data_IF_239038315287
#
_entry.id   IF_239038315287
#
_cell.length_a   1.000
_cell.length_b   1.000
_cell.length_c   1.000
_cell.angle_alpha   90.00
_cell.angle_beta   90.00
_cell.angle_gamma   90.00
#
_symmetry.space_group_name_H-M   'P 1'
#
loop_
_entity.id
_entity.type
_entity.pdbx_description
1 polymer ?
#
# COMPACT_ATOMS: atom_id res chain seq x y z
N UNK A 1 -15.16 -3.82 23.54
CA UNK A 1 -15.29 -4.48 22.45
C UNK A 1 -14.41 -5.57 22.92
N UNK A 2 -14.33 -6.59 22.10
CA UNK A 2 -13.57 -7.70 22.47
C UNK A 2 -12.17 -7.99 22.05
N UNK A 3 -11.23 -8.31 23.16
CA UNK A 3 -10.18 -8.42 22.43
C UNK A 3 -9.40 -9.36 21.95
N UNK A 4 -10.35 -10.52 21.54
CA UNK A 4 -10.10 -11.71 20.65
C UNK A 4 -10.07 -10.51 19.14
N UNK A 5 -11.52 -9.53 19.00
CA UNK A 5 -11.60 -9.42 17.52
C UNK A 5 -10.33 -8.09 17.44
N UNK A 6 -9.81 -7.48 18.32
CA UNK A 6 -8.55 -6.48 17.76
C UNK A 6 -7.42 -7.40 17.48
N UNK A 7 -6.97 -8.53 18.81
CA UNK A 7 -5.73 -9.34 18.17
C UNK A 7 -5.92 -9.48 16.63
N UNK A 8 -6.90 -10.19 16.33
CA UNK A 8 -6.77 -10.80 15.01
C UNK A 8 -7.00 -9.61 13.93
N UNK A 9 -7.52 -8.23 14.43
CA UNK A 9 -7.32 -7.15 13.47
C UNK A 9 -5.66 -6.80 13.08
N UNK A 10 -5.34 -6.68 13.89
CA UNK A 10 -4.00 -6.56 14.09
C UNK A 10 -3.39 -8.26 13.05
N UNK A 11 -3.01 -9.02 13.72
CA UNK A 11 -2.96 -10.06 12.87
C UNK A 11 -3.31 -10.15 11.02
N UNK A 12 -4.36 -9.76 10.86
CA UNK A 12 -5.04 -9.66 9.49
C UNK A 12 -4.08 -8.78 8.62
N UNK A 13 -4.08 -7.34 9.52
CA UNK A 13 -2.96 -6.10 8.76
C UNK A 13 -1.34 -6.69 8.78
N UNK A 14 -1.34 -7.62 9.27
CA UNK A 14 -0.04 -8.09 9.29
C UNK A 14 0.65 -9.35 8.16
N UNK A 15 -0.93 -9.80 8.00
CA UNK A 15 -0.83 -10.86 6.75
C UNK A 15 -0.73 -10.45 5.40
N UNK A 16 -1.39 -8.96 5.10
CA UNK A 16 -1.71 -8.46 4.13
C UNK A 16 -0.97 -8.27 3.08
N UNK A 17 0.16 -7.82 3.96
CA UNK A 17 1.43 -7.62 3.44
C UNK A 17 2.09 -8.58 2.51
N UNK A 18 2.24 -9.87 3.24
CA UNK A 18 2.45 -11.32 2.34
C UNK A 18 2.05 -11.83 1.55
N UNK A 19 0.36 -11.54 1.70
CA UNK A 19 -0.29 -12.36 0.69
C UNK A 19 -0.22 -11.40 -0.79
N UNK A 20 0.10 -10.19 0.06
CA UNK A 20 0.23 -8.77 -1.43
C UNK A 20 1.50 -9.56 -2.38
N UNK A 21 2.28 -9.35 -1.48
CA UNK A 21 3.82 -9.64 -2.15
C UNK A 21 3.49 -10.90 -3.08
N UNK A 22 2.55 -12.27 -2.93
CA UNK A 22 2.23 -13.52 -3.20
C UNK A 22 1.93 -13.90 -4.27
N UNK A 23 0.44 -12.72 -4.33
CA UNK A 23 -0.60 -12.19 -5.45
C UNK A 23 0.30 -11.49 -6.87
N UNK A 24 1.48 -10.50 -6.25
CA UNK A 24 1.77 -9.49 -7.59
C UNK A 24 2.92 -10.56 -7.89
N UNK A 25 3.84 -11.59 -6.80
CA UNK A 25 4.74 -12.34 -7.68
C UNK A 25 3.98 -13.27 -8.63
N UNK A 26 2.27 -14.15 -8.50
CA UNK A 26 2.22 -14.86 -9.20
C UNK A 26 1.54 -14.10 -10.44
N UNK A 27 1.45 -12.82 -10.34
CA UNK A 27 0.49 -11.61 -11.29
C UNK A 27 1.97 -11.31 -12.55
N UNK A 28 3.11 -11.30 -11.88
CA UNK A 28 4.33 -11.26 -12.96
C UNK A 28 4.63 -12.34 -13.73
N UNK A 29 4.44 -13.49 -12.72
CA UNK A 29 4.69 -14.50 -13.22
C UNK A 29 4.32 -14.75 -14.72
N UNK A 30 2.68 -14.41 -14.83
CA UNK A 30 1.25 -14.22 -15.36
C UNK A 30 0.84 -13.34 -16.48
N UNK A 31 1.99 -12.28 -16.52
CA UNK A 31 1.92 -11.09 -17.16
C UNK A 31 2.24 -11.21 -18.88
N UNK A 32 1.36 -11.28 -19.44
CA UNK A 32 1.46 -11.97 -21.19
C UNK A 32 2.89 -11.03 -21.90
N UNK A 33 3.11 -9.65 -21.70
CA UNK A 33 3.99 -9.08 -22.20
C UNK A 33 3.67 -7.21 -22.84
N UNK A 34 4.27 -6.46 -22.99
CA UNK A 34 4.58 -5.32 -23.54
C UNK A 34 4.85 -4.20 -22.69
N UNK A 35 5.35 -3.30 -22.78
CA UNK A 35 5.26 -1.97 -22.06
C UNK A 35 4.62 -0.75 -22.93
N UNK A 36 4.74 0.44 -22.17
CA UNK A 36 4.52 1.79 -23.04
C UNK A 36 5.10 2.24 -24.06
N UNK A 37 5.95 1.35 -24.88
CA UNK A 37 6.74 1.62 -25.62
C UNK A 37 7.20 0.84 -26.44
N UNK A 38 7.33 -0.37 -26.70
CA UNK A 38 7.38 -1.58 -26.72
C UNK A 38 6.19 -2.90 -26.36
N UNK A 39 5.28 -3.31 -27.55
CA UNK A 39 4.42 -3.95 -27.75
C UNK A 39 5.00 -5.57 -27.18
N UNK A 40 6.03 -5.80 -28.07
CA UNK A 40 6.55 -6.90 -28.50
C UNK A 40 8.12 -7.32 -27.14
N UNK A 41 7.76 -6.87 -26.28
CA UNK A 41 8.83 -7.23 -25.15
C UNK A 41 7.63 -8.44 -24.48
N UNK A 42 8.79 -9.34 -24.10
CA UNK A 42 8.03 -10.70 -23.41
C UNK A 42 7.66 -10.55 -22.28
N UNK A 43 6.21 -11.02 -21.45
CA UNK A 43 6.45 -10.83 -20.44
C UNK A 43 6.98 -9.58 -18.99
N UNK A 44 6.59 -9.74 -18.17
CA UNK A 44 6.84 -8.36 -17.10
C UNK A 44 8.13 -8.42 -17.44
N UNK A 45 8.48 -7.16 -17.25
CA UNK A 45 9.89 -6.69 -16.44
C UNK A 45 10.19 -5.71 -15.82
N UNK A 46 11.46 -5.80 -14.72
CA UNK A 46 10.86 -4.88 -13.57
C UNK A 46 11.43 -3.43 -13.49
N UNK A 47 11.76 -2.96 -14.57
CA UNK A 47 12.42 -1.97 -14.89
C UNK A 47 11.24 -1.30 -16.18
N UNK A 48 10.55 -1.94 -17.02
CA UNK A 48 9.91 -1.20 -18.08
C UNK A 48 8.13 -0.85 -17.99
N UNK A 49 7.82 -2.26 -16.47
CA UNK A 49 6.55 -2.07 -16.50
C UNK A 49 6.00 -1.50 -15.27
N UNK A 50 5.03 -0.59 -15.37
CA UNK A 50 4.40 -0.55 -13.78
C UNK A 50 3.72 -1.49 -13.20
N UNK A 51 4.12 -1.63 -12.10
CA UNK A 51 3.16 -2.43 -10.94
C UNK A 51 1.39 -2.36 -11.32
N UNK A 52 1.04 -1.58 -11.64
CA UNK A 52 -0.03 -1.39 -12.10
C UNK A 52 -0.61 -1.86 -13.82
N UNK A 53 0.73 -2.14 -14.58
CA UNK A 53 0.52 -2.43 -15.93
C UNK A 53 -0.25 -4.62 -15.85
N UNK A 54 0.15 -5.12 -14.36
CA UNK A 54 -0.76 -6.17 -14.16
C UNK A 54 -1.74 -6.21 -14.13
N UNK A 55 -2.47 -5.00 -14.12
CA UNK A 55 -3.88 -5.04 -13.57
C UNK A 55 -4.53 -4.46 -15.07
N UNK A 56 -4.40 -4.61 -16.15
CA UNK A 56 -5.17 -4.57 -17.54
C UNK A 56 -5.62 -5.88 -18.30
N UNK A 57 -6.91 -5.38 -17.96
CA UNK A 57 -7.74 -6.22 -18.81
C UNK A 57 -6.91 -6.43 -19.64
N UNK A 58 -6.80 -6.02 -21.32
CA UNK A 58 -5.27 -6.20 -21.84
C UNK A 58 -3.99 -6.06 -21.14
N UNK A 59 -3.16 -6.89 -21.76
CA UNK A 59 -1.30 -5.99 -21.77
C UNK A 59 -0.81 -5.16 -22.73
N UNK A 60 -0.15 -4.71 -22.40
CA UNK A 60 0.49 -3.93 -23.71
C UNK A 60 1.00 -4.49 -25.00
N UNK A 61 0.89 -5.93 -24.95
CA UNK A 61 1.05 -6.82 -26.05
C UNK A 61 0.24 -6.80 -26.91
N UNK A 62 -1.09 -6.61 -26.23
CA UNK A 62 -2.82 -6.28 -27.05
C UNK A 62 -3.25 -7.96 -26.12
N UNK A 63 -2.71 -8.92 -25.85
CA UNK A 63 -3.05 -10.27 -25.25
C UNK A 63 -3.89 -9.99 -24.17
N UNK A 64 -4.60 -11.29 -23.92
CA UNK A 64 -5.79 -10.59 -22.73
C UNK A 64 -4.70 -11.47 -21.88
N UNK A 65 -4.91 -10.62 -20.44
CA UNK A 65 -4.47 -10.25 -19.23
C UNK A 65 -5.03 -11.07 -18.03
N UNK A 66 -5.89 -12.06 -18.21
CA UNK A 66 -6.88 -12.13 -17.19
C UNK A 66 -6.32 -13.15 -15.85
N UNK A 67 -5.18 -13.75 -15.91
CA UNK A 67 -4.49 -14.12 -14.77
C UNK A 67 -3.94 -13.21 -13.90
N UNK A 68 -3.10 -12.38 -14.22
CA UNK A 68 -2.34 -11.28 -14.01
C UNK A 68 -3.19 -10.78 -13.40
N UNK A 69 -4.32 -10.36 -14.05
CA UNK A 69 -5.21 -9.24 -13.61
C UNK A 69 -6.39 -9.38 -12.31
N UNK A 70 -6.39 -11.04 -12.44
CA UNK A 70 -6.88 -11.37 -11.50
C UNK A 70 -6.06 -11.38 -9.98
N UNK A 71 -4.98 -11.57 -10.24
CA UNK A 71 -4.01 -11.90 -8.84
C UNK A 71 -3.58 -10.12 -8.55
N UNK A 72 -3.54 -9.78 -9.72
CA UNK A 72 -3.50 -8.67 -8.96
C UNK A 72 -4.16 -7.56 -7.84
N UNK A 73 -5.11 -7.11 -9.25
CA UNK A 73 -7.14 -6.70 -8.67
C UNK A 73 -7.01 -7.55 -6.87
N UNK A 74 -6.95 -8.66 -6.86
CA UNK A 74 -7.53 -9.41 -5.43
C UNK A 74 -6.03 -8.87 -4.59
N UNK A 75 -5.21 -9.11 -4.92
CA UNK A 75 -4.20 -8.55 -3.95
C UNK A 75 -4.55 -6.64 -2.75
N UNK A 76 -4.81 -6.01 -4.08
CA UNK A 76 -5.31 -4.71 -3.39
C UNK A 76 -6.52 -4.86 -3.03
N UNK A 77 -7.57 -5.61 -3.56
CA UNK A 77 -8.60 -6.08 -2.52
C UNK A 77 -8.27 -5.88 -1.31
N UNK A 78 -7.33 -6.91 -0.69
CA UNK A 78 -7.06 -7.39 0.28
C UNK A 78 -6.77 -6.25 0.95
N UNK A 79 -6.21 -4.76 0.98
CA UNK A 79 -6.15 -3.33 1.25
C UNK A 79 -7.30 -3.45 2.05
N UNK A 80 -8.64 -3.15 1.41
CA UNK A 80 -9.75 -3.16 1.89
C UNK A 80 -10.28 -3.34 2.76
N UNK A 81 -10.13 -4.85 3.21
CA UNK A 81 -10.26 -5.43 4.11
C UNK A 81 -8.76 -5.20 5.57
N UNK A 82 -7.86 -4.66 5.04
CA UNK A 82 -6.57 -4.22 5.98
C UNK A 82 -7.13 -2.75 6.38
N UNK A 83 -8.10 -1.87 5.54
CA UNK A 83 -8.25 -0.63 5.89
C UNK A 83 -9.06 -0.81 7.43
N UNK A 84 -10.53 -1.76 6.91
CA UNK A 84 -11.67 -2.09 8.12
C UNK A 84 -10.23 -2.73 9.15
N UNK A 85 -9.77 -3.50 9.49
CA UNK A 85 -8.69 -3.88 10.61
C UNK A 85 -8.17 -2.69 10.96
N UNK A 86 -7.58 -1.90 10.19
CA UNK A 86 -7.01 -0.66 11.01
C UNK A 86 -8.32 0.48 11.80
N UNK A 87 -9.41 0.25 11.42
CA UNK A 87 -10.22 0.92 12.48
C UNK A 87 -10.29 0.23 13.70
N UNK A 88 -9.87 -1.02 14.32
CA UNK A 88 -10.27 -1.54 15.86
C UNK A 88 -8.67 -1.33 16.36
N UNK A 89 -7.48 -0.79 15.60
CA UNK A 89 -6.63 -0.56 16.14
C UNK A 89 -6.15 1.03 17.52
N UNK A 90 -7.00 2.04 17.13
CA UNK A 90 -7.07 3.28 18.19
C UNK A 90 -8.11 2.37 19.67
N UNK A 91 -8.44 1.10 19.60
CA UNK A 91 -8.59 0.53 20.98
C UNK A 91 -7.43 0.14 21.58
N UNK A 92 -6.48 -0.17 21.03
CA UNK A 92 -4.66 0.06 21.54
C UNK A 92 -4.45 0.94 22.39
N UNK A 93 -4.99 1.76 21.74
CA UNK A 93 -4.59 3.15 22.52
C UNK A 93 -5.30 4.17 23.60
N UNK A 94 -6.59 3.06 23.57
CA UNK A 94 -7.69 3.64 24.88
C UNK A 94 -7.08 4.01 26.05
N UNK A 95 -6.09 3.54 26.82
CA UNK A 95 -5.42 3.95 27.97
C UNK A 95 -4.89 5.56 27.98
N UNK A 96 -4.81 6.41 27.01
CA UNK A 96 -4.65 8.15 26.50
C UNK A 96 -5.75 8.28 25.66
N UNK A 97 -6.27 9.18 26.34
CA UNK A 97 -7.27 9.66 25.28
C UNK A 97 -7.02 10.34 24.44
N UNK A 98 -5.62 10.95 24.17
CA UNK A 98 -4.95 12.23 22.93
C UNK A 98 -4.77 10.84 21.86
N UNK A 99 -3.83 9.99 22.42
CA UNK A 99 -3.07 8.48 21.71
C UNK A 99 -4.27 8.15 20.94
N UNK A 100 -5.54 8.10 21.64
CA UNK A 100 -7.00 7.31 20.93
C UNK A 100 -7.09 7.95 20.40
N UNK A 101 -7.34 9.15 20.39
CA UNK A 101 -7.96 9.76 19.19
C UNK A 101 -7.02 10.34 17.67
N UNK A 102 -5.68 10.75 18.47
CA UNK A 102 -5.06 10.90 16.83
C UNK A 102 -4.98 9.39 16.13
N UNK A 103 -5.03 8.24 16.97
CA UNK A 103 -5.37 6.94 16.62
C UNK A 103 -6.30 6.42 15.58
N UNK A 104 -7.64 6.92 16.23
CA UNK A 104 -8.57 7.16 15.40
C UNK A 104 -8.48 8.24 14.03
N UNK A 105 -8.07 9.58 14.19
CA UNK A 105 -7.93 9.74 12.80
C UNK A 105 -6.88 9.34 11.66
N UNK A 106 -5.75 8.35 12.26
CA UNK A 106 -4.32 8.24 11.43
C UNK A 106 -5.81 7.10 10.98
N UNK A 107 -6.02 6.20 11.64
CA UNK A 107 -6.86 4.84 10.93
C UNK A 107 -7.93 5.24 10.13
N UNK A 108 -8.72 6.31 9.77
CA UNK A 108 -9.81 6.63 9.32
C UNK A 108 -8.98 6.61 8.11
N UNK A 109 -7.67 7.90 7.95
CA UNK A 109 -6.64 8.02 6.61
C UNK A 109 -6.08 7.04 5.81
N UNK A 110 -5.44 5.68 7.05
CA UNK A 110 -5.32 4.66 6.38
C UNK A 110 -6.61 3.24 5.64
N UNK A 111 -7.48 3.73 6.29
CA UNK A 111 -8.91 3.38 5.93
C UNK A 111 -9.43 3.69 4.28
N UNK A 112 -9.29 4.71 4.25
CA UNK A 112 -9.51 5.76 3.47
C UNK A 112 -8.50 5.56 1.77
N UNK A 113 -7.17 5.30 2.49
CA UNK A 113 -6.05 5.18 1.46
C UNK A 113 -6.39 3.87 1.08
N UNK A 114 -6.75 2.79 1.92
CA UNK A 114 -7.08 1.48 1.39
C UNK A 114 -8.20 0.91 0.56
N UNK A 115 -8.99 1.89 0.65
CA UNK A 115 -10.21 1.97 -0.33
C UNK A 115 -9.56 2.17 -1.63
N UNK A 116 -8.84 3.22 -1.93
CA UNK A 116 -8.02 3.97 -3.18
C UNK A 116 -7.41 2.71 -3.67
N UNK A 117 -6.44 1.79 -3.16
CA UNK A 117 -5.46 0.91 -3.22
C UNK A 117 -6.89 -0.34 -3.90
N UNK A 118 -7.52 -0.18 -3.26
CA UNK A 118 -8.78 -1.33 -3.84
C UNK A 118 -9.26 -0.95 -5.19
N UNK A 119 -9.56 0.37 -5.17
CA UNK A 119 -9.95 1.43 -6.30
C UNK A 119 -9.14 1.07 -7.50
N UNK A 120 -7.30 0.92 -7.72
CA UNK A 120 -6.85 0.60 -8.20
C UNK A 120 -6.69 -0.21 -8.38
N UNK A 121 -6.84 -1.48 -7.92
CA UNK A 121 -7.08 -3.23 -8.59
C UNK A 121 -8.55 -3.25 -9.06
N UNK A 122 -9.77 -2.57 -9.03
CA UNK A 122 -10.55 -2.52 -9.29
C UNK A 122 -11.00 -1.53 -11.07
N UNK A 123 -10.34 -0.98 -11.17
CA UNK A 123 -9.96 -0.22 -12.44
C UNK A 123 -9.02 -0.69 -13.28
N UNK A 124 -8.98 -1.72 -14.59
CA UNK A 124 -8.19 -1.65 -15.26
C UNK A 124 -7.49 -0.25 -16.01
N UNK A 125 -6.41 -0.10 -15.74
CA UNK A 125 -5.62 0.80 -16.49
C UNK A 125 -6.22 1.60 -17.96
N UNK A 126 -6.60 -0.05 -19.44
CA UNK A 126 -6.59 -0.30 -20.41
C UNK A 126 -8.08 0.21 -20.47
N UNK A 127 -9.06 0.11 -19.29
CA UNK A 127 -10.17 0.32 -19.58
C UNK A 127 -10.96 1.43 -18.86
N UNK A 128 -10.18 2.34 -17.97
CA UNK A 128 -10.70 3.33 -17.03
C UNK A 128 -9.12 4.15 -16.28
N UNK A 129 -8.27 4.46 -17.58
CA UNK A 129 -6.92 5.26 -16.92
C UNK A 129 -6.87 6.36 -16.22
N UNK A 130 -8.07 7.06 -16.59
CA UNK A 130 -8.15 8.44 -15.53
C UNK A 130 -9.03 8.41 -14.19
N UNK A 131 -9.60 7.01 -14.06
CA UNK A 131 -10.15 6.43 -12.38
C UNK A 131 -8.98 6.24 -11.73
N UNK A 132 -8.25 5.09 -12.20
CA UNK A 132 -6.80 4.26 -12.06
C UNK A 132 -6.36 5.87 -12.01
N UNK A 133 -5.72 6.79 -12.08
CA UNK A 133 -5.01 7.34 -11.73
C UNK A 133 -5.21 8.44 -10.70
N UNK A 134 -6.36 8.73 -10.84
CA UNK A 134 -7.02 9.33 -9.93
C UNK A 134 -6.99 8.40 -8.33
N UNK A 135 -7.19 7.02 -8.37
CA UNK A 135 -7.11 6.51 -7.06
C UNK A 135 -5.62 6.32 -6.74
N UNK A 136 -4.71 5.65 -7.34
CA UNK A 136 -3.01 5.46 -8.13
C UNK A 136 -2.53 7.11 -6.92
N UNK A 137 -2.93 8.31 -7.44
CA UNK A 137 -2.12 9.26 -6.92
C UNK A 137 -2.92 9.40 -5.34
N UNK A 138 -3.76 9.56 -5.37
CA UNK A 138 -4.40 10.05 -3.75
C UNK A 138 -4.15 8.54 -3.10
N UNK A 139 -4.16 7.65 -3.17
CA UNK A 139 -3.89 6.26 -2.15
C UNK A 139 -2.41 6.75 -1.49
N UNK A 140 -1.60 7.03 -2.26
CA UNK A 140 -0.29 7.60 -1.39
C UNK A 140 -0.60 9.18 -0.91
N UNK A 141 -1.02 10.02 -1.00
CA UNK A 141 -1.35 11.34 -0.66
C UNK A 141 -2.08 11.05 0.88
N UNK A 142 -3.16 9.97 0.89
CA UNK A 142 -4.00 9.72 2.06
C UNK A 142 -3.06 9.32 3.10
N UNK A 143 -1.81 8.06 2.52
CA UNK A 143 -0.71 7.87 3.95
C UNK A 143 -0.04 8.37 4.50
N UNK A 144 0.47 9.89 4.17
CA UNK A 144 1.17 10.90 4.75
C UNK A 144 0.55 11.54 5.81
N UNK A 145 -0.59 12.11 6.19
CA UNK A 145 -1.51 12.17 7.45
C UNK A 145 -1.82 10.99 8.32
N UNK A 146 -1.63 9.86 7.50
CA UNK A 146 -2.37 8.77 8.35
C UNK A 146 -0.67 7.85 9.28
N UNK A 147 0.18 8.17 8.40
CA UNK A 147 1.68 8.36 9.30
C UNK A 147 2.33 9.04 9.95
N UNK A 148 1.96 10.43 9.75
CA UNK A 148 2.11 11.24 11.14
C UNK A 148 1.55 11.48 12.00
N UNK A 149 0.50 11.01 11.76
CA UNK A 149 -0.89 10.56 13.13
C UNK A 149 0.13 9.64 13.92
N UNK A 150 0.19 8.34 13.40
CA UNK A 150 0.61 7.28 14.13
C UNK A 150 2.03 7.82 14.49
N UNK A 151 2.98 8.19 13.66
CA UNK A 151 4.34 8.82 14.55
C UNK A 151 4.07 9.33 15.58
N UNK A 152 2.74 10.37 15.97
CA UNK A 152 3.14 11.18 17.19
C UNK A 152 2.06 9.73 18.08
N UNK A 153 1.23 9.23 17.89
CA UNK A 153 0.82 7.78 18.71
C UNK A 153 2.40 6.82 19.34
N UNK A 154 2.79 6.32 18.26
CA UNK A 154 4.23 5.57 18.64
C UNK A 154 5.09 5.99 19.42
N UNK A 155 5.51 7.49 19.14
CA UNK A 155 6.64 8.18 20.09
C UNK A 155 5.90 8.71 21.15
N UNK A 156 4.80 8.54 21.67
CA UNK A 156 4.06 8.73 22.85
C UNK A 156 3.65 7.75 23.48
N UNK A 157 3.71 6.23 23.02
CA UNK A 157 3.40 5.02 23.28
C UNK A 157 4.28 4.82 24.37
N UNK A 158 4.42 3.49 25.02
CA UNK A 158 5.43 2.72 25.74
C UNK A 158 6.21 1.79 24.74
N UNK A 159 5.95 1.26 23.51
CA UNK A 159 6.36 0.49 22.01
C UNK A 159 7.71 0.56 22.00
N UNK A 160 8.66 0.20 21.66
CA UNK A 160 9.94 0.55 21.49
C UNK A 160 10.37 1.36 20.31
N UNK A 161 10.88 2.54 20.09
CA UNK A 161 11.21 3.37 19.54
C UNK A 161 11.27 2.78 17.97
N UNK A 162 12.09 2.00 17.67
CA UNK A 162 12.20 1.32 16.69
C UNK A 162 10.96 1.18 15.44
N UNK A 163 10.13 1.26 16.10
CA UNK A 163 8.43 1.45 15.55
C UNK A 163 8.42 3.07 15.13
N UNK A 164 8.82 3.77 16.30
CA UNK A 164 8.31 5.23 15.39
C UNK A 164 9.79 5.31 14.73
N UNK A 165 11.23 4.97 14.77
CA UNK A 165 11.66 5.27 13.33
C UNK A 165 11.55 4.52 11.82
N UNK A 166 10.59 3.23 12.08
CA UNK A 166 9.98 2.87 11.05
C UNK A 166 9.16 3.45 10.25
N UNK A 167 8.17 4.09 11.24
CA UNK A 167 6.49 5.08 10.98
C UNK A 167 7.47 6.28 10.14
N UNK A 168 8.12 6.87 10.71
CA UNK A 168 9.08 8.14 10.27
C UNK A 168 9.54 7.80 9.10
N UNK A 169 10.37 6.95 8.69
CA UNK A 169 10.83 6.44 7.45
C UNK A 169 9.60 5.69 6.36
N UNK A 170 8.69 5.13 6.28
CA UNK A 170 7.18 5.53 5.92
C UNK A 170 6.56 6.52 5.79
N UNK A 171 6.93 7.64 6.72
CA UNK A 171 6.31 8.98 6.04
C UNK A 171 6.62 9.80 4.94
N UNK A 172 8.27 10.15 5.79
CA UNK A 172 9.48 9.84 4.26
C UNK A 172 9.43 10.19 3.20
N UNK A 173 9.36 8.40 3.23
CA UNK A 173 9.61 7.68 1.80
C UNK A 173 8.17 8.42 1.24
N UNK A 174 7.65 7.81 1.40
CA UNK A 174 5.88 8.46 0.97
C UNK A 174 5.76 9.86 0.62
N UNK A 175 6.24 10.84 1.51
CA UNK A 175 6.31 12.07 1.16
C UNK A 175 7.14 12.68 -0.04
N UNK A 176 8.49 12.08 -0.14
CA UNK A 176 9.01 11.61 -1.13
C UNK A 176 8.97 11.48 -2.26
N UNK A 177 8.23 10.26 -2.44
CA UNK A 177 7.41 9.55 -3.39
C UNK A 177 6.32 11.08 -4.11
N UNK A 178 5.70 10.93 -3.35
CA UNK A 178 4.43 12.09 -3.66
C UNK A 178 5.15 13.48 -4.59
N UNK A 179 6.13 14.02 -3.85
CA UNK A 179 6.99 14.69 -4.38
C UNK A 179 7.22 14.44 -6.07
N UNK A 180 7.74 13.15 -5.98
CA UNK A 180 7.91 12.71 -7.43
C UNK A 180 6.77 12.56 -8.09
N UNK A 181 5.92 12.50 -7.84
CA UNK A 181 4.55 12.17 -8.36
C UNK A 181 3.98 13.53 -9.24
N UNK A 182 4.71 14.85 -8.02
CA UNK A 182 4.30 15.65 -9.02
C UNK A 182 4.96 16.42 -9.94
N UNK A 183 6.30 16.56 -9.75
CA UNK A 183 7.71 17.07 -10.38
C UNK A 183 8.48 16.26 -11.15
N UNK A 184 8.51 14.26 -11.56
CA UNK A 184 8.97 13.67 -12.14
C UNK A 184 8.14 13.68 -13.57
N UNK A 185 9.29 13.22 -14.14
CA UNK A 185 8.90 13.36 -15.81
C UNK A 185 7.55 12.84 -16.32
N UNK A 186 7.32 12.47 -17.37
CA UNK A 186 6.02 11.95 -18.02
C UNK A 186 6.57 10.51 -18.54
N UNK A 187 6.21 9.51 -18.29
CA UNK A 187 6.38 7.97 -18.31
C UNK A 187 6.08 7.72 -20.09
N UNK A 188 5.21 8.52 -20.75
CA UNK A 188 4.55 8.38 -21.93
C UNK A 188 5.56 9.55 -22.64
N UNK A 189 6.97 10.35 -22.25
CA UNK A 189 7.42 11.08 -22.99
C UNK A 189 8.96 9.97 -24.26
N UNK A 190 9.49 9.11 -22.50
CA UNK A 190 10.94 8.39 -23.29
C UNK A 190 10.55 7.23 -22.33
N UNK A 191 11.57 5.93 -22.51
CA UNK A 191 11.61 5.21 -22.32
C UNK A 191 12.73 5.12 -21.05
N UNK A 192 13.67 5.84 -20.91
CA UNK A 192 14.22 6.60 -19.38
C UNK A 192 13.44 6.95 -18.05
N UNK A 193 12.27 8.18 -19.03
CA UNK A 193 11.02 8.31 -17.53
C UNK A 193 10.40 7.28 -17.31
N UNK A 194 9.81 6.28 -18.00
CA UNK A 194 9.03 5.45 -17.97
C UNK A 194 9.90 4.73 -16.88
N UNK A 195 11.43 4.11 -17.34
CA UNK A 195 12.04 3.31 -16.51
C UNK A 195 12.42 3.46 -14.86
N UNK A 196 12.14 4.73 -15.39
CA UNK A 196 13.02 5.77 -13.57
C UNK A 196 11.62 5.13 -13.07
N UNK A 197 10.16 5.74 -13.14
CA UNK A 197 8.69 6.21 -13.08
C UNK A 197 8.73 4.45 -12.47
N UNK A 198 8.42 3.71 -13.18
CA UNK A 198 8.27 2.31 -12.76
C UNK A 198 9.13 2.15 -11.50
N UNK A 199 10.39 1.96 -11.81
CA UNK A 199 11.34 1.66 -10.60
C UNK A 199 10.89 1.99 -9.11
N UNK A 200 11.01 3.13 -9.13
CA UNK A 200 10.61 4.14 -8.06
C UNK A 200 9.05 3.77 -7.13
N UNK A 201 8.28 3.52 -7.62
CA UNK A 201 7.11 3.04 -7.48
C UNK A 201 7.13 1.78 -6.93
N UNK A 202 7.74 0.54 -7.76
CA UNK A 202 7.80 -0.59 -6.94
C UNK A 202 9.15 -0.35 -5.82
N UNK A 203 9.83 0.68 -5.73
CA UNK A 203 10.94 0.61 -4.04
C UNK A 203 9.95 1.45 -3.08
N UNK A 204 9.24 2.09 -3.44
CA UNK A 204 7.88 2.84 -2.80
C UNK A 204 6.88 2.10 -2.02
N UNK A 205 6.45 1.22 -3.03
CA UNK A 205 5.36 0.20 -2.76
C UNK A 205 6.24 -0.74 -1.66
N UNK A 206 7.21 -1.28 -1.89
CA UNK A 206 7.86 -2.14 -1.32
C UNK A 206 8.62 -1.56 -0.16
N UNK A 207 8.59 -0.24 0.25
CA UNK A 207 8.75 0.56 1.92
C UNK A 207 7.74 0.13 2.59
N UNK A 208 6.43 1.00 1.43
CA UNK A 208 5.25 0.52 2.35
C UNK A 208 4.74 -0.72 2.93
N UNK A 209 4.50 -1.94 2.16
CA UNK A 209 4.63 -3.02 2.41
C UNK A 209 5.51 -3.28 3.76
N UNK A 210 6.66 -3.18 3.40
CA UNK A 210 7.74 -3.74 4.44
C UNK A 210 7.07 -2.77 5.85
N UNK A 211 7.05 -1.27 5.54
CA UNK A 211 7.04 -0.85 6.73
C UNK A 211 5.45 -1.41 7.63
N UNK A 212 4.47 -0.92 7.02
CA UNK A 212 2.98 -1.78 7.48
C UNK A 212 3.11 -2.92 8.35
N UNK A 213 4.10 -3.94 7.55
CA UNK A 213 4.78 -5.27 8.14
C UNK A 213 5.29 -5.27 9.63
N UNK A 214 6.19 -4.10 9.47
CA UNK A 214 7.00 -4.24 10.57
C UNK A 214 5.94 -3.86 11.78
N UNK A 215 5.35 -2.26 11.39
CA UNK A 215 4.23 -1.45 12.56
C UNK A 215 3.37 -2.62 13.11
N UNK A 216 2.66 -3.29 12.17
CA UNK A 216 1.62 -4.51 12.78
C UNK A 216 2.13 -5.18 13.70
N UNK A 217 3.49 -5.14 14.28
CA UNK A 217 3.96 -5.66 15.35
C UNK A 217 3.75 -4.82 16.79
N UNK A 218 4.21 -3.28 16.33
CA UNK A 218 3.77 -2.38 17.22
C UNK A 218 2.56 -2.30 17.92
N UNK A 219 2.12 -2.54 17.11
CA UNK A 219 0.47 -2.76 17.67
C UNK A 219 0.05 -4.25 18.51
N UNK A 220 0.56 -5.43 18.25
CA UNK A 220 0.73 -6.66 19.17
C UNK A 220 1.34 -6.33 20.26
N UNK A 221 2.91 -5.37 20.41
CA UNK A 221 3.17 -5.27 21.77
C UNK A 221 2.69 -4.12 22.43
N UNK A 222 1.72 -2.98 21.81
CA UNK A 222 1.16 -2.16 22.42
C UNK A 222 -0.36 -2.93 23.15
N UNK A 223 -0.75 -3.87 22.20
CA UNK A 223 -1.95 -4.97 22.75
C UNK A 223 -1.14 -5.57 23.90
N UNK A 224 -0.33 -6.37 24.48
CA UNK A 224 0.74 -6.61 25.52
C UNK A 224 0.18 -5.77 26.52
N UNK A 225 1.50 -4.55 26.43
CA UNK A 225 1.19 -3.63 27.17
C UNK A 225 0.10 -3.15 27.81
N UNK A 226 -1.38 -3.10 26.76
CA UNK A 226 -2.63 -2.88 27.72
C UNK A 226 -3.36 -3.94 28.18
N UNK A 227 -2.87 -5.24 27.79
CA UNK A 227 -4.04 -6.24 28.09
C UNK A 227 -3.72 -7.16 29.23
N UNK A 228 -1.55 -7.53 28.87
CA UNK A 228 -0.75 -8.98 29.39
C UNK A 228 -0.10 -8.40 30.56
N UNK A 229 -0.89 -7.58 31.22
CA UNK A 229 0.49 -7.22 32.46
C UNK A 229 1.21 -8.39 33.23
#
# INVERSE_FOLDING_TARGET
>A
MNNFRLINAVKFIRLVPALFLVGISIAIYFYPGGNIHDSSQVGYSFTHNFLSDLGGYKSHSGEVNFLSSFFFGFSLILFFFAGIAFLYVPYLFKDNELNFKLALAGSIFFAVGSIFFAGVGLTPHDLYMEMHIFFALNAFRLLIPASFLFLIVLYRSKVENYFTFTILFLMLSTFAYVLYQIYGGNPLENIDNMSQQATIQKLIVLANVLCVFIISFAFSKQYEILYRK
#
